data_IF_641219832142
#
_entry.id   IF_641219832142
#
_cell.length_a   1.000
_cell.length_b   1.000
_cell.length_c   1.000
_cell.angle_alpha   90.00
_cell.angle_beta   90.00
_cell.angle_gamma   90.00
#
_symmetry.space_group_name_H-M   'P 1'
#
loop_
_entity.id
_entity.type
_entity.pdbx_description
1 polymer ?
#
# COMPACT_ATOMS: atom_id res chain seq x y z
N UNK A 1 -7.43 3.68 13.56
CA UNK A 1 -8.43 4.15 12.50
C UNK A 1 -8.85 2.48 11.41
N UNK A 2 -10.18 1.64 12.19
CA UNK A 2 -10.16 0.15 11.33
C UNK A 2 -10.65 0.71 10.13
N UNK A 3 -10.54 -0.52 9.11
CA UNK A 3 -10.99 0.24 7.80
C UNK A 3 -12.50 -0.55 8.14
N UNK A 4 -13.85 0.15 7.59
CA UNK A 4 -15.00 -0.77 7.08
C UNK A 4 -14.48 -1.37 5.67
N UNK A 5 -14.99 -2.57 5.94
CA UNK A 5 -15.08 -3.29 5.13
C UNK A 5 -16.53 -4.02 4.53
N UNK A 6 -16.64 -2.55 3.74
CA UNK A 6 -18.06 -2.82 3.34
C UNK A 6 -18.00 -3.63 2.03
N UNK A 7 -18.67 -5.04 2.24
CA UNK A 7 -19.09 -5.88 1.74
C UNK A 7 -20.55 -5.15 0.37
N UNK A 8 -19.69 -4.75 -1.11
CA UNK A 8 -20.05 -4.70 -2.17
C UNK A 8 -20.06 -5.68 -3.03
N UNK A 9 -21.04 -6.44 -3.39
CA UNK A 9 -20.84 -6.83 -4.79
C UNK A 9 -20.90 -6.51 -5.91
N UNK A 10 -20.07 -6.39 -6.77
CA UNK A 10 -20.05 -5.89 -8.07
C UNK A 10 -19.14 -6.75 -8.59
N UNK A 11 -19.30 -7.41 -9.89
CA UNK A 11 -18.42 -7.49 -10.71
C UNK A 11 -17.90 -6.58 -11.60
N UNK A 12 -16.40 -6.47 -11.27
CA UNK A 12 -15.73 -5.64 -12.57
C UNK A 12 -14.47 -5.48 -12.42
N UNK A 13 -13.74 -5.61 -13.48
CA UNK A 13 -12.19 -5.90 -13.75
C UNK A 13 -11.56 -4.74 -12.79
N UNK A 14 -9.95 -5.28 -12.24
CA UNK A 14 -9.29 -4.50 -11.00
C UNK A 14 -9.44 -3.29 -11.29
N UNK A 15 -9.73 -2.25 -10.13
CA UNK A 15 -9.72 -0.94 -9.98
C UNK A 15 -8.81 -0.73 -8.66
N UNK A 16 -8.05 0.52 -8.75
CA UNK A 16 -7.34 0.94 -7.67
C UNK A 16 -8.20 1.47 -6.98
N UNK A 17 -7.82 1.82 -5.53
CA UNK A 17 -8.66 2.88 -4.73
C UNK A 17 -9.21 3.79 -5.28
N UNK A 18 -10.89 3.73 -5.26
CA UNK A 18 -11.42 4.75 -5.24
C UNK A 18 -11.09 5.98 -4.16
N UNK A 19 -11.18 7.23 -4.58
CA UNK A 19 -11.20 8.29 -3.70
C UNK A 19 -12.55 8.23 -2.97
N UNK A 20 -13.30 7.23 -3.30
CA UNK A 20 -14.84 7.11 -2.86
C UNK A 20 -14.76 6.28 -1.74
N UNK A 21 -13.88 5.22 -1.28
CA UNK A 21 -13.45 4.00 -0.68
C UNK A 21 -12.78 4.83 0.65
N UNK A 22 -12.36 6.34 0.66
CA UNK A 22 -11.89 6.89 1.49
C UNK A 22 -11.92 8.59 1.40
N UNK A 23 -13.09 9.09 1.73
CA UNK A 23 -13.46 10.29 1.62
C UNK A 23 -12.58 11.46 2.25
N UNK A 24 -11.72 10.95 2.89
CA UNK A 24 -11.36 11.74 4.36
C UNK A 24 -9.53 11.77 3.66
N UNK A 25 -9.31 10.98 2.42
CA UNK A 25 -8.38 11.50 1.64
C UNK A 25 -8.24 12.32 0.55
N UNK A 26 -7.29 12.68 0.29
CA UNK A 26 -7.36 13.59 -0.76
C UNK A 26 -6.53 13.05 -2.23
N UNK A 27 -6.73 13.63 -2.99
CA UNK A 27 -5.79 13.59 -4.60
C UNK A 27 -4.66 13.11 -4.15
N UNK A 28 -4.17 12.24 -4.98
CA UNK A 28 -2.57 11.48 -4.99
C UNK A 28 -1.64 13.02 -4.92
N UNK A 29 -1.14 13.28 -4.14
CA UNK A 29 0.41 14.16 -3.53
C UNK A 29 1.16 13.87 -3.64
N UNK A 30 2.34 14.62 -4.50
CA UNK A 30 3.91 14.03 -4.56
C UNK A 30 4.52 14.76 -3.65
N UNK A 31 5.73 14.21 -3.30
CA UNK A 31 6.51 14.66 -2.07
C UNK A 31 8.19 14.35 -2.98
N UNK A 32 8.90 15.03 -1.83
CA UNK A 32 10.61 14.92 -2.42
C UNK A 32 10.87 15.83 -1.30
N UNK A 33 11.85 15.00 -0.20
CA UNK A 33 12.52 15.29 0.95
C UNK A 33 11.84 16.11 2.25
N UNK A 34 10.77 15.47 2.20
CA UNK A 34 9.48 16.12 3.54
C UNK A 34 8.50 16.87 2.56
N UNK A 35 8.69 17.15 1.55
CA UNK A 35 7.91 18.72 0.77
C UNK A 35 6.73 18.01 0.02
N UNK A 36 6.19 18.62 -0.64
CA UNK A 36 5.44 18.36 -1.15
C UNK A 36 5.45 19.10 -2.71
N UNK A 37 5.50 18.72 -3.81
CA UNK A 37 6.11 19.30 -5.14
C UNK A 37 5.22 18.47 -6.57
N UNK A 38 5.34 19.16 -7.53
CA UNK A 38 4.18 18.78 -8.50
C UNK A 38 4.42 17.48 -8.90
N UNK A 39 3.61 17.01 -9.73
CA UNK A 39 3.47 15.66 -10.22
C UNK A 39 4.18 15.82 -11.39
N UNK A 40 5.18 14.62 -11.40
CA UNK A 40 6.12 13.71 -12.13
C UNK A 40 7.68 14.70 -11.75
N UNK A 41 7.64 15.36 -10.49
CA UNK A 41 9.15 15.26 -10.18
C UNK A 41 9.72 14.15 -10.46
N UNK A 42 11.06 14.72 -10.77
CA UNK A 42 12.00 13.02 -10.72
C UNK A 42 12.44 13.11 -9.35
N UNK A 43 12.60 11.75 -8.82
CA UNK A 43 12.82 11.20 -7.77
C UNK A 43 11.89 11.51 -6.65
N UNK A 44 11.07 11.89 -6.70
CA UNK A 44 9.78 12.44 -5.94
C UNK A 44 8.65 11.07 -5.72
N UNK A 45 8.18 10.62 -4.25
CA UNK A 45 7.10 9.65 -4.35
C UNK A 45 5.80 10.00 -4.43
N UNK A 46 5.16 9.67 -4.94
CA UNK A 46 3.44 9.32 -5.39
C UNK A 46 2.91 8.28 -4.39
N UNK A 47 2.53 8.64 -3.28
CA UNK A 47 1.18 7.05 -3.20
C UNK A 47 0.10 7.37 -3.45
N UNK A 48 -0.53 6.48 -3.37
CA UNK A 48 -1.58 6.18 -4.04
C UNK A 48 -2.63 7.20 -3.14
N UNK A 49 -2.36 7.19 -1.60
CA UNK A 49 -3.90 8.18 -1.54
C UNK A 49 -2.78 8.50 -0.64
N UNK A 50 -3.10 9.92 -0.02
CA UNK A 50 -2.67 10.61 0.99
C UNK A 50 -3.61 11.40 1.90
N UNK A 51 -3.59 11.75 3.41
CA UNK A 51 -3.93 12.66 4.06
C UNK A 51 -2.68 12.72 5.08
N UNK A 52 -2.89 14.49 5.34
CA UNK A 52 -2.00 14.86 6.63
C UNK A 52 -1.64 14.15 7.74
N UNK A 53 -0.21 13.32 7.41
CA UNK A 53 0.10 12.48 7.88
C UNK A 53 0.30 10.87 8.22
N UNK A 54 -0.54 10.43 7.01
CA UNK A 54 -0.65 9.27 6.83
C UNK A 54 -0.82 9.11 5.19
N UNK A 55 0.19 8.12 4.73
CA UNK A 55 -0.30 7.32 3.47
C UNK A 55 -0.84 6.21 2.83
N UNK A 56 -1.83 5.87 1.94
CA UNK A 56 -2.02 4.34 1.78
C UNK A 56 -1.45 4.05 0.23
N UNK A 57 -1.10 3.06 0.31
CA UNK A 57 -0.44 1.83 -1.10
C UNK A 57 -1.53 0.92 -1.10
N UNK A 58 -2.13 0.86 -2.29
CA UNK A 58 -2.69 -0.46 -2.74
C UNK A 58 -1.91 -1.66 -3.88
N UNK A 59 -1.63 -2.66 -3.30
CA UNK A 59 -1.35 -3.45 -4.42
C UNK A 59 -2.25 -5.15 -4.75
N UNK A 60 -1.84 -5.16 -5.89
CA UNK A 60 -2.69 -6.28 -6.44
C UNK A 60 -1.48 -7.11 -7.27
N UNK A 61 -1.26 -8.08 -6.21
CA UNK A 61 0.31 -9.01 -6.74
C UNK A 61 -0.54 -10.57 -6.66
N UNK A 62 -0.53 -11.60 -7.60
CA UNK A 62 -0.70 -12.70 -7.91
C UNK A 62 0.66 -13.48 -6.63
N UNK A 63 -0.15 -13.42 -5.37
CA UNK A 63 0.54 -13.90 -4.24
C UNK A 63 0.85 -15.31 -4.23
N UNK A 64 -0.02 -16.01 -4.94
CA UNK A 64 -0.28 -17.52 -5.15
C UNK A 64 1.56 -18.23 -5.30
N UNK A 65 1.78 -17.57 -6.43
CA UNK A 65 3.12 -17.70 -6.56
C UNK A 65 4.39 -16.85 -5.88
N UNK A 66 5.58 -18.30 -6.11
CA UNK A 66 6.81 -17.54 -5.56
C UNK A 66 7.23 -16.10 -5.68
N UNK A 67 7.02 -16.12 -7.28
CA UNK A 67 7.71 -14.76 -7.78
C UNK A 67 7.25 -13.50 -7.43
N UNK A 68 5.60 -14.18 -7.39
CA UNK A 68 4.68 -12.98 -7.34
C UNK A 68 4.94 -12.17 -5.51
N UNK A 69 5.26 -13.36 -4.80
CA UNK A 69 5.35 -12.76 -2.94
C UNK A 69 6.98 -11.93 -3.15
N UNK A 70 7.86 -12.33 -3.90
CA UNK A 70 9.16 -11.84 -3.78
C UNK A 70 8.72 -10.62 -4.59
N UNK A 71 8.47 -10.55 -5.42
CA UNK A 71 8.22 -9.07 -6.34
C UNK A 71 7.38 -8.12 -5.32
N UNK A 72 6.08 -8.40 -5.00
CA UNK A 72 5.80 -7.82 -3.94
C UNK A 72 6.61 -7.08 -2.28
N UNK A 73 7.06 -8.38 -1.50
CA UNK A 73 8.40 -7.68 -0.63
C UNK A 73 9.58 -6.54 -1.21
N UNK A 74 9.87 -7.04 -2.23
CA UNK A 74 10.94 -6.38 -3.05
C UNK A 74 10.41 -4.71 -3.32
N UNK A 75 9.31 -4.44 -3.94
CA UNK A 75 8.54 -3.59 -3.86
C UNK A 75 8.22 -2.67 -3.10
N UNK A 76 7.34 -3.15 -2.07
CA UNK A 76 7.08 -2.53 -0.66
C UNK A 76 7.80 -1.99 -0.36
N UNK A 77 8.98 -2.94 -0.04
CA UNK A 77 10.54 -2.80 1.02
C UNK A 77 10.90 -1.51 0.56
N UNK A 78 10.71 -1.24 -0.64
CA UNK A 78 11.82 -0.11 -1.34
C UNK A 78 11.02 1.02 -0.96
N UNK A 79 9.84 1.03 -1.51
CA UNK A 79 8.77 2.61 -1.39
C UNK A 79 8.98 2.66 0.04
N UNK A 80 8.35 2.12 0.87
CA UNK A 80 8.71 2.15 2.38
C UNK A 80 9.37 2.81 2.94
N UNK A 81 10.80 2.68 2.55
CA UNK A 81 11.79 2.50 3.08
C UNK A 81 12.11 4.57 2.18
N UNK A 82 11.93 4.45 0.72
CA UNK A 82 12.28 5.84 -0.10
C UNK A 82 11.20 6.47 0.50
N UNK A 83 9.78 6.46 1.33
CA UNK A 83 9.19 7.23 1.85
C UNK A 83 9.34 7.71 3.22
N UNK A 84 10.54 6.84 4.03
CA UNK A 84 11.12 7.68 5.16
C UNK A 84 11.29 8.91 5.06
N UNK A 85 12.35 9.10 4.02
CA UNK A 85 12.86 10.38 3.52
C UNK A 85 11.93 11.76 2.43
N UNK A 86 11.24 11.07 1.76
CA UNK A 86 10.74 11.57 0.82
C UNK A 86 9.38 12.48 1.47
N UNK A 87 8.73 11.10 2.29
CA UNK A 87 7.46 11.91 3.04
C UNK A 87 7.84 12.83 3.94
N UNK A 88 6.43 13.87 4.09
CA UNK A 88 6.45 14.74 5.52
C UNK A 88 7.13 13.67 6.80
N UNK A 89 7.65 14.29 7.61
CA UNK A 89 8.12 13.79 8.94
C UNK A 89 6.71 13.20 9.77
N UNK A 90 7.32 11.27 10.04
CA UNK A 90 6.32 10.86 11.23
C UNK A 90 5.26 10.23 10.16
N UNK A 91 5.45 10.75 8.55
CA UNK A 91 3.76 10.24 7.96
C UNK A 91 3.96 8.63 8.53
N UNK A 92 2.67 8.28 9.06
CA UNK A 92 2.70 7.09 9.21
C UNK A 92 2.29 6.10 7.53
N UNK A 93 2.19 4.96 7.10
CA UNK A 93 2.43 4.59 5.61
C UNK A 93 2.16 3.14 5.98
N UNK A 94 0.29 2.67 5.39
CA UNK A 94 -0.01 1.41 5.08
C UNK A 94 0.03 1.26 3.53
N UNK A 95 -0.09 -0.40 3.61
CA UNK A 95 -0.18 -1.32 2.28
C UNK A 95 -1.42 -1.97 2.56
N UNK A 96 -2.26 -1.97 1.91
CA UNK A 96 -3.30 -2.51 1.33
C UNK A 96 -2.89 -3.56 0.17
N UNK A 97 -2.92 -5.21 0.60
CA UNK A 97 -2.37 -6.33 -0.33
C UNK A 97 -3.74 -7.13 -0.86
N UNK A 98 -4.02 -6.31 -2.22
CA UNK A 98 -5.63 -6.96 -2.77
C UNK A 98 -5.33 -8.53 -3.44
N UNK A 99 -6.07 -9.25 -2.53
CA UNK A 99 -5.83 -10.69 -3.10
C UNK A 99 -7.48 -10.77 -2.97
N UNK A 100 -8.31 -10.50 -3.06
CA UNK A 100 -9.57 -10.94 -3.90
C UNK A 100 -9.78 -11.87 -5.18
N UNK A 101 -10.11 -13.21 -5.10
CA UNK A 101 -10.19 -14.17 -6.21
C UNK A 101 -8.92 -14.61 -6.05
N UNK A 102 -8.01 -14.75 -5.14
CA UNK A 102 -6.83 -15.53 -5.70
C UNK A 102 -6.83 -16.75 -4.35
N UNK A 103 -6.55 -17.90 -4.50
CA UNK A 103 -6.67 -19.24 -3.20
C UNK A 103 -5.33 -18.89 -2.48
N UNK A 104 -5.48 -18.70 -1.59
CA UNK A 104 -4.25 -18.60 -0.74
C UNK A 104 -4.05 -18.77 0.93
N UNK A 105 -3.10 -19.11 1.51
CA UNK A 105 -3.19 -19.94 2.92
C UNK A 105 -2.81 -19.05 3.50
N UNK A 106 -3.98 -18.99 4.89
CA UNK A 106 -2.93 -18.23 6.17
C UNK A 106 -1.54 -18.29 6.32
N UNK A 107 -0.72 -19.48 6.36
CA UNK A 107 0.61 -19.67 5.70
C UNK A 107 1.36 -18.86 4.95
N UNK A 108 0.72 -18.52 4.00
CA UNK A 108 1.50 -17.68 2.97
C UNK A 108 1.09 -16.41 3.20
N UNK A 109 -0.08 -16.46 3.85
CA UNK A 109 -0.42 -14.45 4.43
C UNK A 109 0.57 -14.24 5.55
N UNK A 110 0.49 -15.12 6.26
CA UNK A 110 1.95 -14.97 7.18
C UNK A 110 2.89 -14.76 7.10
N UNK A 111 3.51 -15.46 6.18
CA UNK A 111 5.12 -15.81 6.15
C UNK A 111 5.54 -14.37 5.27
N UNK A 112 4.35 -13.82 4.48
CA UNK A 112 4.59 -12.47 3.44
C UNK A 112 4.67 -11.56 4.21
N UNK A 113 3.54 -11.19 5.56
CA UNK A 113 3.18 -9.98 6.72
C UNK A 113 5.02 -10.25 7.23
N UNK A 114 5.44 -10.95 8.13
CA UNK A 114 6.40 -11.03 8.13
C UNK A 114 7.69 -10.84 7.86
N UNK A 115 7.95 -11.39 6.35
CA UNK A 115 8.98 -10.45 5.37
C UNK A 115 8.90 -9.26 5.03
N UNK A 116 8.03 -8.64 5.14
CA UNK A 116 7.80 -7.38 4.53
C UNK A 116 7.98 -6.72 6.13
N UNK A 117 7.34 -7.08 7.12
CA UNK A 117 7.72 -6.13 8.23
C UNK A 117 9.56 -6.48 8.52
N UNK A 118 9.86 -7.11 8.63
CA UNK A 118 11.56 -7.31 9.25
C UNK A 118 11.98 -7.05 8.29
N UNK A 119 11.47 -6.52 6.46
CA UNK A 119 12.40 -5.55 5.46
C UNK A 119 12.30 -4.12 5.44
N UNK A 120 11.22 -3.73 6.46
CA UNK A 120 10.77 -2.48 6.42
C UNK A 120 10.53 -2.14 7.95
N UNK A 121 11.69 -2.70 9.24
CA UNK A 121 11.78 -2.34 10.64
C UNK A 121 10.52 -2.05 10.85
N UNK A 122 9.05 -2.67 10.51
CA UNK A 122 7.78 -2.18 11.01
C UNK A 122 7.36 -0.88 10.82
N UNK A 123 8.53 -0.09 9.86
CA UNK A 123 7.79 1.11 9.24
C UNK A 123 6.23 1.02 8.65
N UNK A 124 5.77 0.02 8.38
CA UNK A 124 4.31 -0.27 7.61
C UNK A 124 3.46 -0.98 7.95
N UNK A 125 2.35 -0.67 8.05
CA UNK A 125 1.19 -1.51 8.63
C UNK A 125 0.83 -2.26 7.10
N UNK A 126 0.22 -3.20 7.26
CA UNK A 126 -0.07 -4.27 5.64
C UNK A 126 -1.23 -4.70 6.59
N UNK A 127 -2.31 -4.65 5.53
CA UNK A 127 -3.59 -4.95 5.48
C UNK A 127 -3.63 -5.87 4.17
N UNK A 128 -4.63 -7.16 4.20
CA UNK A 128 -4.89 -8.08 3.69
C UNK A 128 -6.34 -7.66 2.92
N UNK A 129 -6.44 -7.56 2.06
CA UNK A 129 -8.20 -6.87 1.26
C UNK A 129 -8.63 -8.53 0.90
N UNK A 130 -9.42 -9.34 1.38
CA UNK A 130 -10.18 -10.48 1.10
C UNK A 130 -11.29 -10.09 0.59
N UNK A 131 -12.27 -11.11 0.34
CA UNK A 131 -13.62 -11.02 -0.19
C UNK A 131 -14.52 -10.93 0.93
#
# INVERSE_FOLDING_TARGET
>A
MDFPVKHAKSKGSGRFPREKDFPDYNAQKSFKDGIEVPYGEKGSSRPDLYQTGHSIEVKNYKITTSSGRSSLVNNVSKQVEKRISDLPVGTKQSVIIDIRGQDVSDEILEGLYEKIMNKTNGNVDIRFKTN
#
